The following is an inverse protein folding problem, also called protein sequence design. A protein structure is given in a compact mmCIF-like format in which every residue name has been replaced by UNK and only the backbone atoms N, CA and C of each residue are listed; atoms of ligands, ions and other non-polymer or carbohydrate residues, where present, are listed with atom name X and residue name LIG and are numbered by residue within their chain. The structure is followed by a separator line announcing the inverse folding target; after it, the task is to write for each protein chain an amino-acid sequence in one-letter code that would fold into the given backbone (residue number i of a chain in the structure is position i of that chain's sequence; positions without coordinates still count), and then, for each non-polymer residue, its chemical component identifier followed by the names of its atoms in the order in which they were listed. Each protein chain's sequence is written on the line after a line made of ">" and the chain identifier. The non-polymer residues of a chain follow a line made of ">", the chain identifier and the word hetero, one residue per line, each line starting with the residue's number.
data_IF_841437478890
#
_entry.id   IF_841437478890
#
_cell.length_a   1.000
_cell.length_b   1.000
_cell.length_c   1.000
_cell.angle_alpha   90.00
_cell.angle_beta   90.00
_cell.angle_gamma   90.00
#
_symmetry.space_group_name_H-M   'P 1'
#
loop_
_entity.id
_entity.type
_entity.pdbx_description
1 polymer ?
#
# COMPACT_ATOMS: atom_id res chain seq x y z
N UNK A 1 -1.29 -6.75 9.85
CA UNK A 1 0.21 -7.08 9.92
C UNK A 1 0.26 -7.94 10.88
N UNK A 2 0.51 -8.92 11.03
CA UNK A 2 1.53 -10.27 11.42
C UNK A 2 2.64 -10.21 12.01
N UNK A 3 3.07 -10.36 13.56
CA UNK A 3 4.15 -10.14 13.66
C UNK A 3 4.62 -11.77 14.16
N UNK A 4 5.85 -12.60 14.44
CA UNK A 4 5.77 -13.53 14.61
C UNK A 4 7.40 -13.92 16.18
N UNK A 5 6.65 -14.39 16.91
CA UNK A 5 7.59 -13.59 18.31
C UNK A 5 8.50 -12.48 18.52
N UNK A 6 7.40 -11.22 17.94
CA UNK A 6 8.09 -10.49 18.30
C UNK A 6 6.23 -9.26 18.32
N UNK A 7 6.52 -7.98 18.96
CA UNK A 7 5.82 -6.97 18.67
C UNK A 7 6.37 -6.22 17.91
N UNK A 8 5.61 -6.09 16.67
CA UNK A 8 6.44 -4.70 15.79
C UNK A 8 5.04 -3.89 15.07
N UNK A 9 5.14 -3.06 14.34
CA UNK A 9 4.29 -2.31 13.40
C UNK A 9 5.44 -2.50 11.86
N UNK A 10 6.35 -3.01 12.11
CA UNK A 10 7.53 -3.61 10.80
C UNK A 10 7.75 -2.40 10.79
N UNK A 11 8.43 -2.92 9.19
CA UNK A 11 9.62 -1.44 8.57
C UNK A 11 8.53 -0.81 7.66
N UNK A 12 9.71 0.41 6.97
CA UNK A 12 8.96 1.01 6.01
C UNK A 12 8.60 0.47 5.09
N UNK A 13 9.43 -0.40 4.23
CA UNK A 13 9.48 -1.60 3.30
C UNK A 13 7.70 -2.43 3.45
N UNK A 14 7.23 -2.25 4.24
CA UNK A 14 6.12 -3.32 4.72
C UNK A 14 4.44 -2.73 4.86
N UNK A 15 3.79 -3.18 4.02
CA UNK A 15 2.29 -2.82 4.25
C UNK A 15 1.93 -3.01 5.59
N UNK A 16 1.51 -1.17 5.73
CA UNK A 16 0.62 -0.90 7.11
C UNK A 16 -0.69 -0.96 6.95
N UNK A 17 -1.56 -1.45 7.44
CA UNK A 17 -3.07 -1.30 7.04
C UNK A 17 -3.80 -2.45 7.87
N UNK A 18 -5.33 -2.10 8.04
CA UNK A 18 -6.07 -3.13 9.35
C UNK A 18 -7.25 -3.34 8.08
N UNK A 19 -7.71 -4.74 8.68
CA UNK A 19 -8.90 -5.40 8.07
C UNK A 19 -9.95 -5.27 8.49
N UNK A 20 -11.20 -5.21 8.22
CA UNK A 20 -12.67 -5.07 8.68
C UNK A 20 -12.77 -3.31 9.21
N UNK A 21 -13.21 -3.35 10.24
CA UNK A 21 -13.59 -1.87 11.00
C UNK A 21 -11.94 -1.20 11.42
N UNK A 22 -10.96 -1.98 11.40
CA UNK A 22 -9.40 -1.54 11.27
C UNK A 22 -8.73 -0.74 10.46
N UNK A 23 -9.61 -0.91 9.65
CA UNK A 23 -9.22 0.17 8.11
C UNK A 23 -10.30 0.56 7.16
N UNK A 24 -9.69 1.33 5.99
CA UNK A 24 -10.99 1.40 4.75
C UNK A 24 -10.35 1.14 3.41
N UNK A 25 -9.44 0.38 3.71
CA UNK A 25 -9.09 -0.45 2.20
C UNK A 25 -7.56 -0.01 1.58
N UNK A 26 -6.82 0.79 2.45
CA UNK A 26 -5.22 1.74 2.33
C UNK A 26 -4.52 0.74 2.98
N UNK A 27 -3.51 0.96 2.51
CA UNK A 27 -1.75 0.55 2.97
C UNK A 27 -1.19 1.74 2.96
N UNK A 28 -0.91 2.11 4.06
CA UNK A 28 0.27 3.22 4.63
C UNK A 28 1.58 2.35 4.79
N UNK A 29 2.83 3.41 4.04
CA UNK A 29 3.99 2.61 3.98
C UNK A 29 4.10 1.18 2.73
N UNK A 30 5.14 0.80 2.75
CA UNK A 30 6.04 0.36 1.68
C UNK A 30 5.10 1.13 0.00
N UNK A 31 5.98 0.11 -0.79
CA UNK A 31 5.41 0.65 -2.15
C UNK A 31 3.91 1.03 -2.70
N UNK A 32 2.93 0.18 -2.08
CA UNK A 32 1.78 0.24 -2.28
C UNK A 32 0.75 1.43 -2.08
N UNK A 33 1.66 2.19 -0.69
CA UNK A 33 1.13 3.39 -0.41
C UNK A 33 0.88 4.55 -1.80
N UNK A 34 2.17 4.25 -2.87
CA UNK A 34 1.53 5.77 -3.77
C UNK A 34 0.17 4.90 -4.27
N UNK A 35 -0.62 3.78 -4.44
CA UNK A 35 -1.75 3.79 -4.91
C UNK A 35 -2.77 4.86 -4.41
N UNK A 36 -2.37 4.90 -3.35
CA UNK A 36 -3.55 5.52 -2.29
C UNK A 36 -3.63 7.01 -2.78
N UNK A 37 -2.16 8.44 -2.96
CA UNK A 37 -1.80 8.99 -3.30
C UNK A 37 -1.63 9.97 -4.88
N UNK A 38 -1.75 9.02 -5.52
CA UNK A 38 -1.33 8.45 -7.08
C UNK A 38 -2.67 8.01 -7.94
N UNK A 39 -2.87 8.28 -9.39
CA UNK A 39 -3.98 7.97 -9.86
C UNK A 39 -3.37 7.03 -11.46
N UNK A 40 -3.82 5.92 -11.70
CA UNK A 40 -3.45 5.55 -12.49
C UNK A 40 -3.84 5.80 -14.08
N UNK A 41 -2.67 6.62 -14.98
CA UNK A 41 -3.32 7.31 -16.38
C UNK A 41 -2.58 6.48 -17.71
N UNK A 42 -3.56 6.25 -18.46
CA UNK A 42 -3.09 4.96 -19.46
C UNK A 42 -3.26 6.43 -20.49
N UNK A 43 -1.90 5.98 -21.59
CA UNK A 43 -1.74 6.98 -22.57
C UNK A 43 -1.23 6.57 -23.46
N UNK A 44 -2.00 6.43 -24.47
CA UNK A 44 -2.13 5.36 -25.90
C UNK A 44 -1.52 6.57 -26.91
N UNK A 45 0.06 5.56 -27.33
CA UNK A 45 0.94 6.26 -28.44
C UNK A 45 0.80 5.65 -29.51
N UNK A 46 0.57 6.43 -30.82
CA UNK A 46 0.61 5.70 -32.16
C UNK A 46 1.79 6.75 -33.12
N UNK A 47 3.00 5.76 -33.50
CA UNK A 47 3.96 6.44 -33.93
C UNK A 47 4.21 6.69 -35.39
N UNK A 48 3.26 5.76 -36.06
CA UNK A 48 3.30 5.62 -37.33
C UNK A 48 1.64 5.41 -37.54
#
# INVERSE_FOLDING_TARGET
>A
MVSVNSYSEGDITAPFGGWKQSGFGGAERSTDAFAQWTREKTVWIRTR
#
